data_IF_441582716825
#
_entry.id   IF_441582716825
#
_cell.length_a   1.000
_cell.length_b   1.000
_cell.length_c   1.000
_cell.angle_alpha   90.00
_cell.angle_beta   90.00
_cell.angle_gamma   90.00
#
_symmetry.space_group_name_H-M   'P 1'
#
loop_
_entity.id
_entity.type
_entity.pdbx_description
1 polymer ?
#
# COMPACT_ATOMS: atom_id res chain seq x y z
N UNK A 1 13.88 -6.35 11.21
CA UNK A 1 12.55 -7.46 10.94
C UNK A 1 11.82 -6.80 10.21
N UNK A 2 11.32 -7.76 8.73
CA UNK A 2 10.91 -7.44 8.16
C UNK A 2 9.17 -7.09 8.38
N UNK A 3 8.90 -5.90 8.29
CA UNK A 3 7.33 -5.49 8.56
C UNK A 3 6.94 -6.06 7.33
N UNK A 4 5.96 -7.11 7.53
CA UNK A 4 4.76 -8.02 6.02
C UNK A 4 3.48 -6.79 6.23
N UNK A 5 3.61 -5.77 5.46
CA UNK A 5 2.39 -5.20 4.81
C UNK A 5 1.94 -5.26 3.10
N UNK A 6 0.80 -5.58 3.44
CA UNK A 6 0.54 -5.40 1.69
C UNK A 6 -0.39 -4.55 1.42
N UNK A 7 -0.29 -3.56 0.48
CA UNK A 7 -1.30 -2.66 -0.06
C UNK A 7 -2.25 -3.17 -1.14
N UNK A 8 -3.39 -3.38 -1.06
CA UNK A 8 -4.24 -3.46 -2.42
C UNK A 8 -5.20 -2.09 -2.10
N UNK A 9 -4.53 -1.53 -3.54
CA UNK A 9 -4.97 -0.41 -4.22
C UNK A 9 -5.49 -0.08 -5.28
N UNK A 10 -6.93 0.57 -5.13
CA UNK A 10 -7.61 1.16 -6.26
C UNK A 10 -8.44 2.15 -6.35
N UNK A 11 -8.04 2.82 -8.23
CA UNK A 11 -8.39 3.44 -8.47
C UNK A 11 -9.83 3.66 -9.10
N UNK A 12 -10.03 5.40 -8.91
CA UNK A 12 -11.35 5.57 -9.33
C UNK A 12 -11.50 5.05 -10.68
N UNK A 13 -10.86 5.58 -11.60
CA UNK A 13 -10.74 5.55 -13.19
C UNK A 13 -9.73 4.68 -13.82
N UNK A 14 -8.88 3.89 -12.63
CA UNK A 14 -7.55 2.81 -13.14
C UNK A 14 -8.50 1.56 -12.74
N UNK A 15 -9.08 1.55 -11.85
CA UNK A 15 -9.81 0.01 -11.07
C UNK A 15 -8.05 -0.44 -9.82
N UNK A 16 -8.41 -1.75 -10.26
CA UNK A 16 -7.23 -2.55 -8.90
C UNK A 16 -5.89 -2.08 -9.65
N UNK A 17 -5.56 -1.09 -9.36
CA UNK A 17 -3.87 -0.52 -9.35
C UNK A 17 -3.00 -1.84 -8.75
N UNK A 18 -3.11 -2.16 -7.93
CA UNK A 18 -2.07 -3.69 -6.93
C UNK A 18 -2.65 -4.55 -7.90
N UNK A 19 -2.93 -5.15 -9.04
CA UNK A 19 -3.28 -6.14 -9.80
C UNK A 19 -2.08 -6.69 -10.42
N UNK A 20 -1.35 -7.99 -10.12
CA UNK A 20 -0.55 -8.64 -10.02
C UNK A 20 0.94 -7.58 -9.53
N UNK A 21 1.05 -7.19 -8.42
CA UNK A 21 2.24 -6.38 -8.36
C UNK A 21 3.56 -7.42 -7.90
N UNK A 22 2.95 -8.26 -7.16
CA UNK A 22 3.79 -9.33 -6.18
C UNK A 22 4.02 -10.32 -7.05
N UNK A 23 4.06 -10.02 -8.62
CA UNK A 23 3.86 -11.26 -9.88
C UNK A 23 5.56 -11.27 -9.98
N UNK A 24 5.84 -12.53 -10.68
CA UNK A 24 7.55 -12.74 -10.98
C UNK A 24 8.06 -11.38 -12.36
N UNK A 25 7.01 -11.24 -13.21
CA UNK A 25 7.32 -10.03 -13.74
C UNK A 25 7.59 -8.58 -13.32
N UNK A 26 6.80 -8.45 -12.33
CA UNK A 26 6.66 -6.89 -11.73
C UNK A 26 7.63 -7.09 -10.57
N UNK A 27 8.06 -7.98 -9.67
CA UNK A 27 9.20 -7.86 -8.67
C UNK A 27 10.76 -8.44 -8.24
N UNK A 28 10.66 -9.45 -9.87
CA UNK A 28 11.35 -10.88 -9.53
C UNK A 28 11.16 -11.75 -8.29
N UNK A 29 12.61 -12.39 -7.78
CA UNK A 29 12.55 -12.77 -7.03
C UNK A 29 12.05 -12.56 -5.77
N UNK A 30 11.55 -11.54 -5.64
CA UNK A 30 10.55 -11.41 -4.44
C UNK A 30 8.53 -11.98 -4.38
N UNK A 31 8.38 -12.41 -5.33
CA UNK A 31 7.18 -12.49 -6.11
C UNK A 31 6.66 -13.28 -4.60
N UNK A 32 5.16 -13.36 -4.21
CA UNK A 32 4.82 -13.80 -3.31
C UNK A 32 3.03 -14.30 -4.33
N UNK A 33 3.59 -15.68 -4.34
CA UNK A 33 1.89 -16.11 -5.14
C UNK A 33 0.41 -15.59 -4.34
N UNK A 34 0.24 -15.80 -2.83
CA UNK A 34 -0.38 -15.88 -2.11
C UNK A 34 -0.78 -14.03 -1.68
N UNK A 35 0.15 -13.14 -2.30
CA UNK A 35 -0.17 -12.27 -2.29
C UNK A 35 -0.37 -11.03 -3.62
N UNK A 36 -0.46 -11.87 -4.88
CA UNK A 36 -0.35 -11.35 -6.39
C UNK A 36 -0.50 -9.74 -6.62
N UNK A 37 -1.95 -10.01 -6.03
CA UNK A 37 -2.92 -8.57 -6.26
C UNK A 37 -2.42 -7.58 -5.47
N UNK A 38 -1.67 -8.09 -4.56
CA UNK A 38 -1.08 -6.97 -3.70
C UNK A 38 0.25 -6.26 -4.19
N UNK A 39 0.41 -4.61 -3.55
CA UNK A 39 1.83 -4.06 -3.53
C UNK A 39 2.45 -4.22 -1.92
N UNK A 40 4.01 -4.67 -2.52
CA UNK A 40 4.40 -5.01 -0.79
C UNK A 40 4.97 -3.57 -0.69
N UNK A 41 4.79 -3.37 0.74
CA UNK A 41 5.60 -2.25 1.69
C UNK A 41 6.39 -2.77 2.33
N UNK A 42 7.61 -1.90 2.49
CA UNK A 42 8.26 -1.74 3.12
C UNK A 42 8.53 -0.86 4.62
N UNK A 43 8.16 0.25 4.53
CA UNK A 43 7.38 1.20 5.77
C UNK A 43 5.98 1.58 5.33
N UNK A 44 5.47 2.23 6.50
CA UNK A 44 4.38 2.98 6.73
C UNK A 44 4.33 4.00 7.65
N UNK A 45 4.30 5.52 7.33
CA UNK A 45 4.52 6.00 7.82
C UNK A 45 3.00 7.10 8.10
N UNK A 46 2.70 7.49 9.28
CA UNK A 46 1.72 8.22 9.34
C UNK A 46 1.59 8.99 10.69
N UNK A 47 1.23 10.21 10.49
CA UNK A 47 1.27 11.01 11.82
C UNK A 47 0.14 10.93 11.90
N UNK A 48 -0.61 11.65 13.23
CA UNK A 48 -1.58 12.11 14.26
C UNK A 48 -1.36 13.01 15.20
N UNK A 49 -1.66 14.32 14.74
CA UNK A 49 -1.33 15.75 15.90
C UNK A 49 -3.07 15.72 16.21
N UNK A 50 -3.19 16.49 17.60
CA UNK A 50 -4.43 16.98 18.36
C UNK A 50 -3.18 18.35 18.95
N UNK A 51 -4.09 19.35 18.72
CA UNK A 51 -4.23 20.69 19.19
C UNK A 51 -5.78 20.96 19.45
N UNK A 52 -6.61 21.59 19.36
CA UNK A 52 -7.84 21.78 19.65
C UNK A 52 -8.54 20.27 19.22
N UNK A 53 -8.11 20.33 17.64
CA UNK A 53 -9.19 19.11 16.30
C UNK A 53 -7.68 18.00 16.26
N UNK A 54 -8.14 16.67 15.56
CA UNK A 54 -7.61 16.06 15.01
C UNK A 54 -7.25 16.48 13.95
N UNK A 55 -5.71 16.44 13.23
CA UNK A 55 -5.13 16.80 12.64
C UNK A 55 -4.40 15.52 11.94
N UNK A 56 -4.97 15.08 10.71
CA UNK A 56 -4.66 13.47 10.07
C UNK A 56 -3.28 14.20 9.09
N UNK A 57 -1.78 13.91 9.27
CA UNK A 57 -1.09 13.91 8.56
C UNK A 57 -1.27 12.85 7.49
N UNK A 58 -0.16 12.97 6.17
CA UNK A 58 -0.11 12.40 5.03
C UNK A 58 0.71 10.86 5.40
N UNK A 59 0.10 9.75 4.70
CA UNK A 59 0.28 8.82 4.99
C UNK A 59 1.53 8.67 4.03
N UNK A 60 2.31 8.11 4.23
CA UNK A 60 3.73 7.96 3.54
C UNK A 60 4.40 6.56 3.60
N UNK A 61 4.63 5.69 2.24
CA UNK A 61 4.46 4.58 1.91
C UNK A 61 5.98 4.22 1.30
N UNK A 62 7.07 3.02 1.93
CA UNK A 62 7.74 3.06 0.93
C UNK A 62 7.23 1.68 0.10
N UNK A 63 7.47 1.42 -1.26
CA UNK A 63 7.09 0.23 -2.04
C UNK A 63 8.65 0.42 -3.00
N UNK A 64 8.67 -1.23 -3.13
CA UNK A 64 9.57 -1.01 -4.24
C UNK A 64 9.12 -0.68 -5.58
N UNK A 65 10.02 -0.48 -6.68
CA UNK A 65 9.58 -0.26 -8.24
C UNK A 65 8.99 -1.22 -8.87
N UNK A 66 7.54 -1.47 -8.77
CA UNK A 66 7.25 -2.70 -9.41
C UNK A 66 5.90 -1.92 -10.46
N UNK A 67 4.99 -3.15 -10.91
CA UNK A 67 4.13 -2.68 -12.20
C UNK A 67 3.00 -1.46 -11.80
N UNK A 68 2.80 -1.21 -10.04
CA UNK A 68 2.03 -0.25 -10.11
C UNK A 68 2.65 1.36 -10.13
N UNK A 69 3.94 1.43 -10.48
CA UNK A 69 4.71 2.07 -10.13
C UNK A 69 4.19 3.42 -11.26
N UNK A 70 4.32 2.97 -12.18
CA UNK A 70 3.41 4.10 -13.91
C UNK A 70 2.28 4.12 -13.21
N UNK A 71 1.28 3.41 -13.09
CA UNK A 71 0.02 3.67 -12.37
C UNK A 71 0.02 4.71 -11.11
N UNK A 72 0.56 4.72 -10.48
CA UNK A 72 0.77 5.88 -9.09
C UNK A 72 1.48 7.35 -10.08
N UNK A 73 2.37 7.60 -10.71
CA UNK A 73 2.49 8.31 -11.52
C UNK A 73 1.23 8.99 -12.31
N UNK A 74 0.70 7.74 -12.97
CA UNK A 74 -0.60 8.68 -13.99
C UNK A 74 -1.24 9.15 -12.48
N UNK A 75 -1.50 8.63 -11.29
CA UNK A 75 -2.64 8.89 -10.55
C UNK A 75 -2.66 9.96 -9.54
N UNK A 76 -1.51 10.23 -9.73
CA UNK A 76 -0.99 11.74 -8.91
C UNK A 76 -1.26 12.58 -10.24
N UNK A 77 -1.10 12.90 -11.47
CA UNK A 77 -1.28 13.80 -12.64
C UNK A 77 -2.32 14.15 -12.58
N UNK A 78 -3.04 12.98 -12.81
CA UNK A 78 -5.33 13.02 -13.07
C UNK A 78 -5.69 13.14 -11.57
N UNK A 79 -4.66 13.40 -10.87
CA UNK A 79 -5.60 13.52 -9.39
C UNK A 79 -6.67 12.89 -8.88
N UNK A 80 -6.42 11.62 -9.47
CA UNK A 80 -7.18 10.62 -9.31
C UNK A 80 -7.25 10.19 -7.43
N UNK A 81 -8.49 9.77 -7.31
CA UNK A 81 -9.39 9.34 -6.22
C UNK A 81 -8.56 7.94 -5.81
N UNK A 82 -8.53 7.44 -4.71
CA UNK A 82 -8.07 6.45 -4.43
C UNK A 82 -8.55 5.94 -3.52
N UNK A 83 -8.82 4.66 -3.22
CA UNK A 83 -9.03 3.14 -2.35
C UNK A 83 -8.08 2.64 -1.91
N UNK A 84 -7.20 2.88 -0.73
CA UNK A 84 -6.16 2.47 -0.24
C UNK A 84 -6.69 1.40 1.04
N UNK A 85 -6.66 -0.20 1.03
CA UNK A 85 -6.66 -1.28 2.02
C UNK A 85 -5.38 -1.60 2.30
N UNK A 86 -4.49 -1.25 3.73
CA UNK A 86 -3.12 -1.85 4.30
C UNK A 86 -3.49 -2.93 4.99
N UNK A 87 -3.01 -4.42 4.67
CA UNK A 87 -3.28 -5.03 5.69
C UNK A 87 -1.55 -5.71 6.22
N UNK A 88 -1.36 -5.38 8.22
CA UNK A 88 -0.58 -5.82 8.43
C UNK A 88 -0.43 -7.07 9.05
N UNK A 89 0.75 -8.14 9.12
CA UNK A 89 0.83 -9.30 9.42
C UNK A 89 2.06 -9.50 10.12
N UNK A 90 1.76 -10.38 11.11
CA UNK A 90 3.07 -10.80 12.20
C UNK A 90 2.75 -12.20 11.83
N UNK A 91 3.84 -12.39 12.64
CA UNK A 91 4.14 -13.81 13.03
C UNK A 91 3.50 -14.23 14.17
N UNK A 92 2.74 -15.63 13.62
CA UNK A 92 1.95 -15.89 15.23
C UNK A 92 2.94 -16.56 15.84
N UNK A 93 2.96 -17.64 17.33
CA UNK A 93 3.36 -18.71 17.65
C UNK A 93 3.62 -19.88 17.51
N UNK A 94 3.17 -19.90 16.06
CA UNK A 94 3.11 -21.18 15.46
C UNK A 94 3.86 -21.63 14.25
N UNK A 95 4.27 -20.25 13.96
CA UNK A 95 5.46 -19.72 12.65
C UNK A 95 4.75 -19.24 11.32
N UNK A 96 3.16 -18.99 11.79
CA UNK A 96 2.23 -19.15 10.80
C UNK A 96 2.44 -17.30 10.57
N UNK A 97 2.29 -16.47 9.51
CA UNK A 97 1.82 -15.20 9.18
C UNK A 97 0.03 -14.97 9.16
N UNK A 98 -0.21 -14.09 10.40
CA UNK A 98 -1.82 -13.72 10.45
C UNK A 98 -1.79 -12.80 10.21
N UNK A 99 -2.99 -11.99 9.62
CA UNK A 99 -3.50 -10.76 9.88
C UNK A 99 -3.75 -10.38 10.89
N UNK A 100 -2.78 -9.49 12.01
CA UNK A 100 -3.61 -8.37 12.76
C UNK A 100 -4.11 -7.13 12.94
N UNK A 101 -3.58 -6.26 12.07
CA UNK A 101 -4.25 -4.93 11.64
C UNK A 101 -5.05 -4.68 10.22
N UNK A 102 -5.66 -4.04 10.04
CA UNK A 102 -6.01 -3.63 8.83
C UNK A 102 -6.39 -1.67 8.80
N UNK A 103 -5.64 -0.92 7.77
CA UNK A 103 -5.82 0.55 7.49
C UNK A 103 -6.41 0.42 6.33
N UNK A 104 -7.78 1.07 6.73
CA UNK A 104 -8.36 1.58 5.17
C UNK A 104 -8.45 2.81 5.42
N UNK A 105 -7.51 3.81 3.45
CA UNK A 105 -8.27 4.92 3.55
C UNK A 105 -8.86 4.94 2.55
N UNK A 106 -9.95 5.97 2.39
CA UNK A 106 -11.12 6.20 1.53
C UNK A 106 -11.03 7.76 0.89
N UNK A 107 -11.40 7.73 -0.09
CA UNK A 107 -10.99 9.32 -0.96
C UNK A 107 -9.69 9.91 -0.70
N UNK A 108 -8.33 8.92 -0.71
CA UNK A 108 -7.29 9.22 -0.95
C UNK A 108 -6.77 10.35 -1.84
N UNK A 109 -5.97 11.38 -2.03
CA UNK A 109 -5.11 11.21 -3.25
C UNK A 109 -3.98 11.43 -2.89
N UNK A 110 -3.07 11.13 -4.21
CA UNK A 110 -1.22 11.32 -3.84
C UNK A 110 -0.79 12.71 -3.88
N UNK A 111 -0.66 13.54 -2.66
CA UNK A 111 0.19 14.36 -2.66
C UNK A 111 1.48 14.55 -2.92
N UNK A 112 2.35 13.41 -3.38
CA UNK A 112 4.00 13.49 -3.80
C UNK A 112 4.54 11.89 -3.43
N UNK A 113 5.20 11.90 -4.30
CA UNK A 113 6.16 10.58 -5.26
C UNK A 113 7.13 11.02 -5.11
N UNK A 114 8.88 10.52 -4.42
CA UNK A 114 9.96 10.65 -4.22
C UNK A 114 10.94 9.09 -4.74
#
# INVERSE_FOLDING_TARGET
>A
MANLIYLTLNGEKQGLISAGCCSLDSIGNKAQLLHLDHIMVYELTHGLSRDQNVNHHSVTIKKPVDKSSPLLGKAINDNEILTCTFDFYRTNRFGINEKYYKLELKNARISDIN
#
